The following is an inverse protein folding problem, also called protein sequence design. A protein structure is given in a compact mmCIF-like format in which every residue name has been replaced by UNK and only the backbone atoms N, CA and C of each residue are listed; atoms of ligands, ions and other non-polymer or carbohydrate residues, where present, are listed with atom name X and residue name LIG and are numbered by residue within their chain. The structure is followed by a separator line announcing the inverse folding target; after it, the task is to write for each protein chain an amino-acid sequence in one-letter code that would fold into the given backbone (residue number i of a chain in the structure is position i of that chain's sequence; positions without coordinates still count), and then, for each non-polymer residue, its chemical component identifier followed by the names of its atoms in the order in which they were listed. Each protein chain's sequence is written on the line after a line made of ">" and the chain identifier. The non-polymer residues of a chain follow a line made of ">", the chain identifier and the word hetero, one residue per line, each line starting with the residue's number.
data_IF_599690052382
#
_entry.id   IF_599690052382
#
_cell.length_a   1.000
_cell.length_b   1.000
_cell.length_c   1.000
_cell.angle_alpha   90.00
_cell.angle_beta   90.00
_cell.angle_gamma   90.00
#
_symmetry.space_group_name_H-M   'P 1'
#
loop_
_entity.id
_entity.type
_entity.pdbx_description
1 polymer ?
#
# COMPACT_ATOMS: atom_id res chain seq x y z
N UNK A 1 23.74 -0.53 -6.36
CA UNK A 1 22.18 -0.30 -7.17
C UNK A 1 21.56 -1.40 -7.30
N UNK A 2 20.72 -1.93 -6.51
CA UNK A 2 19.57 -3.41 -7.43
C UNK A 2 18.45 -2.78 -7.29
N UNK A 3 17.92 -2.46 -8.82
CA UNK A 3 16.88 -2.04 -9.79
C UNK A 3 16.07 -3.66 -9.66
N UNK A 4 15.24 -3.40 -9.46
CA UNK A 4 13.19 -3.68 -9.75
C UNK A 4 13.50 -5.25 -10.13
N UNK A 5 13.88 -5.87 -9.30
CA UNK A 5 12.78 -7.07 -8.97
C UNK A 5 11.24 -6.46 -8.77
N UNK A 6 10.14 -7.18 -9.41
CA UNK A 6 9.13 -6.47 -9.41
C UNK A 6 8.64 -5.52 -10.76
N UNK A 7 9.01 -5.20 -11.50
CA UNK A 7 8.26 -4.78 -12.77
C UNK A 7 7.74 -6.01 -13.71
N UNK A 8 6.57 -6.25 -13.20
CA UNK A 8 5.90 -7.09 -14.33
C UNK A 8 5.83 -7.23 -15.28
N UNK A 9 6.83 -8.23 -16.08
CA UNK A 9 6.66 -7.65 -17.68
C UNK A 9 4.95 -8.31 -18.44
N UNK A 10 4.87 -6.95 -18.51
CA UNK A 10 3.73 -6.67 -19.23
C UNK A 10 3.69 -7.30 -20.56
N UNK A 11 3.33 -9.02 -20.50
CA UNK A 11 3.04 -9.65 -21.79
C UNK A 11 1.95 -10.37 -21.80
N UNK A 12 1.15 -10.62 -20.39
CA UNK A 12 -0.21 -10.82 -20.24
C UNK A 12 -1.00 -10.34 -18.42
N UNK A 13 -1.63 -9.69 -18.55
CA UNK A 13 -2.50 -9.71 -17.73
C UNK A 13 -2.98 -10.80 -16.62
N UNK A 14 -2.31 -11.09 -15.66
CA UNK A 14 -2.98 -12.47 -15.06
C UNK A 14 -4.13 -12.98 -15.32
N UNK A 15 -5.45 -13.87 -15.80
CA UNK A 15 -6.38 -13.87 -15.99
C UNK A 15 -7.05 -14.08 -14.74
N UNK A 16 -8.24 -13.43 -14.50
CA UNK A 16 -8.50 -13.52 -13.07
C UNK A 16 -9.71 -13.14 -12.58
N UNK A 17 -10.99 -13.04 -11.88
CA UNK A 17 -12.24 -12.39 -11.34
C UNK A 17 -11.81 -10.72 -10.04
N UNK A 18 -12.52 -9.99 -10.08
CA UNK A 18 -12.51 -9.04 -9.15
C UNK A 18 -13.28 -9.53 -8.52
N UNK A 19 -13.11 -9.70 -6.66
CA UNK A 19 -13.75 -9.47 -6.00
C UNK A 19 -13.59 -8.71 -4.83
N UNK A 20 -15.24 -8.53 -4.31
CA UNK A 20 -15.22 -7.75 -3.28
C UNK A 20 -14.24 -7.92 -1.51
N UNK A 21 -14.12 -7.02 -1.13
CA UNK A 21 -12.74 -6.88 0.00
C UNK A 21 -12.86 -5.82 1.50
N UNK A 22 -13.09 -6.31 2.66
CA UNK A 22 -12.96 -5.19 3.76
C UNK A 22 -11.64 -5.43 3.95
N UNK A 23 -11.38 -3.83 3.79
CA UNK A 23 -10.27 -3.69 4.69
C UNK A 23 -10.14 -3.65 6.18
N UNK A 24 -9.34 -4.62 6.64
CA UNK A 24 -8.70 -4.79 8.26
C UNK A 24 -8.58 -3.76 9.23
N UNK A 25 -7.48 -3.50 7.97
CA UNK A 25 -6.51 -2.30 8.74
C UNK A 25 -5.28 -1.13 7.83
N UNK A 26 -5.50 -0.23 7.75
CA UNK A 26 -5.28 0.71 6.78
C UNK A 26 -4.42 1.98 7.58
N UNK A 27 -3.57 1.90 8.41
CA UNK A 27 -3.09 3.22 9.11
C UNK A 27 -2.06 3.96 8.70
N UNK A 28 -2.38 5.14 8.91
CA UNK A 28 -1.06 5.92 8.64
C UNK A 28 0.25 5.66 8.78
N UNK A 29 1.63 5.45 7.97
CA UNK A 29 2.48 5.47 8.20
C UNK A 29 3.42 6.97 8.16
N UNK A 30 4.10 7.24 9.79
CA UNK A 30 4.96 8.77 9.30
C UNK A 30 6.71 8.65 9.69
N UNK A 31 6.79 9.09 9.22
CA UNK A 31 8.51 9.45 8.72
C UNK A 31 9.23 10.86 9.21
N UNK A 32 9.87 10.58 9.88
CA UNK A 32 10.34 11.67 10.08
C UNK A 32 11.61 12.03 9.14
N UNK A 33 11.92 13.20 8.42
CA UNK A 33 12.63 13.66 7.48
C UNK A 33 13.63 14.88 7.79
N UNK A 34 14.40 14.58 6.99
CA UNK A 34 15.77 15.46 7.43
C UNK A 34 15.95 16.52 7.74
N UNK A 35 14.83 17.32 6.66
CA UNK A 35 14.48 18.87 6.81
C UNK A 35 13.44 18.92 8.20
N UNK A 36 13.36 18.20 8.93
CA UNK A 36 12.66 18.26 10.31
C UNK A 36 10.64 18.45 10.15
N UNK A 37 10.49 18.06 8.70
CA UNK A 37 9.11 18.09 8.36
C UNK A 37 8.73 16.43 8.84
N UNK A 38 7.94 16.01 8.55
CA UNK A 38 7.34 14.52 9.00
C UNK A 38 6.16 14.31 7.67
N UNK A 39 6.65 13.10 6.86
CA UNK A 39 5.99 12.34 5.62
C UNK A 39 5.03 11.20 6.32
N UNK A 40 3.56 11.68 6.44
CA UNK A 40 2.47 10.41 6.16
C UNK A 40 2.46 10.01 4.94
N UNK A 41 2.31 8.39 5.07
CA UNK A 41 1.95 7.85 3.56
C UNK A 41 0.82 6.58 4.63
N UNK A 42 -0.54 6.95 3.58
CA UNK A 42 -1.14 5.61 3.60
C UNK A 42 -1.55 4.94 2.21
N UNK A 43 -1.65 3.81 2.44
CA UNK A 43 -1.67 2.53 0.82
C UNK A 43 -3.23 2.51 0.95
N UNK A 44 -4.16 2.98 0.10
CA UNK A 44 -5.40 2.20 0.02
C UNK A 44 -5.54 1.86 -1.10
N UNK A 45 -5.93 0.11 -0.62
CA UNK A 45 -6.25 -0.85 -1.78
C UNK A 45 -7.66 -0.10 -2.67
N UNK A 46 -7.82 -0.57 -3.68
CA UNK A 46 -8.97 0.12 -4.30
C UNK A 46 -9.32 -0.98 -5.56
N UNK A 47 -8.62 -2.33 -5.42
CA UNK A 47 -9.38 -3.32 -6.35
C UNK A 47 -8.52 -4.85 -5.89
N UNK A 48 -8.70 -5.92 -5.70
CA UNK A 48 -8.54 -7.08 -5.52
C UNK A 48 -8.95 -7.94 -6.71
N UNK A 49 -8.25 -8.55 -7.36
CA UNK A 49 -8.44 -9.64 -8.48
C UNK A 49 -7.56 -10.68 -8.00
N UNK A 50 -8.25 -12.19 -7.53
CA UNK A 50 -7.94 -13.36 -7.47
C UNK A 50 -7.57 -13.98 -8.62
N UNK A 51 -6.30 -14.33 -8.96
CA UNK A 51 -5.85 -15.18 -10.55
C UNK A 51 -5.99 -16.33 -10.69
N UNK A 52 -6.71 -17.13 -11.76
CA UNK A 52 -6.47 -18.37 -11.77
C UNK A 52 -5.24 -18.91 -11.31
N UNK A 53 -4.00 -18.61 -11.11
CA UNK A 53 -2.80 -19.06 -11.00
C UNK A 53 -2.87 -19.32 -9.12
N UNK A 54 -1.92 -20.92 -8.97
CA UNK A 54 -1.63 -20.63 -7.36
C UNK A 54 -0.33 -20.33 -7.61
N UNK A 55 0.63 -20.28 -6.27
CA UNK A 55 1.44 -20.24 -5.88
C UNK A 55 2.36 -21.64 -5.65
N UNK A 56 3.79 -21.82 -5.47
CA UNK A 56 4.46 -22.83 -5.28
C UNK A 56 3.81 -23.64 -3.95
N UNK A 57 3.20 -23.28 -3.05
CA UNK A 57 2.28 -23.78 -2.03
C UNK A 57 1.32 -24.41 -2.30
N UNK A 58 0.30 -23.92 -3.26
CA UNK A 58 -0.86 -24.04 -3.70
C UNK A 58 -1.92 -23.20 -3.44
N UNK A 59 -1.44 -22.05 -3.03
CA UNK A 59 -2.13 -21.03 -2.76
C UNK A 59 -2.18 -19.64 -4.03
N UNK A 60 -3.75 -19.33 -3.62
CA UNK A 60 -4.27 -18.67 -4.84
C UNK A 60 -3.19 -17.32 -4.93
N UNK A 61 -2.80 -17.06 -6.26
CA UNK A 61 -2.46 -15.54 -6.73
C UNK A 61 -3.05 -14.27 -6.47
N UNK A 62 -2.99 -13.43 -5.67
CA UNK A 62 -3.55 -12.33 -5.90
C UNK A 62 -2.96 -11.07 -6.23
N UNK A 63 -3.90 -10.35 -7.01
CA UNK A 63 -3.45 -8.77 -7.79
C UNK A 63 -4.30 -7.61 -6.88
N UNK A 64 -3.36 -6.72 -7.00
CA UNK A 64 -4.16 -5.65 -5.99
C UNK A 64 -3.66 -4.16 -6.81
N UNK A 65 -4.56 -3.35 -7.12
CA UNK A 65 -4.36 -2.28 -7.33
C UNK A 65 -4.52 -1.38 -5.75
N UNK A 66 -3.56 -0.15 -5.85
CA UNK A 66 -3.76 0.50 -4.58
C UNK A 66 -3.33 1.97 -5.07
N UNK A 67 -3.63 3.09 -4.10
CA UNK A 67 -3.27 4.37 -4.44
C UNK A 67 -2.65 4.89 -3.20
N UNK A 68 -0.85 5.62 -3.10
CA UNK A 68 -0.38 5.78 -1.88
C UNK A 68 -1.21 7.55 -1.89
N UNK A 69 -2.05 7.86 -0.64
CA UNK A 69 -2.36 9.32 0.08
C UNK A 69 -0.89 9.24 0.44
N UNK A 70 -0.63 10.86 0.21
CA UNK A 70 0.53 11.36 0.87
C UNK A 70 0.37 12.52 1.53
N UNK A 71 0.67 12.56 2.82
CA UNK A 71 0.72 14.14 3.22
C UNK A 71 2.13 14.89 3.94
N UNK A 72 2.60 15.69 4.05
CA UNK A 72 3.77 16.52 4.76
C UNK A 72 3.12 17.42 5.47
N UNK A 73 3.15 17.12 7.05
CA UNK A 73 3.62 17.72 8.32
C UNK A 73 4.22 18.41 8.76
N UNK A 74 4.42 19.48 9.18
CA UNK A 74 5.55 20.41 10.60
C UNK A 74 5.54 18.91 11.99
N UNK A 75 6.03 19.41 12.82
CA UNK A 75 7.00 18.30 13.64
C UNK A 75 5.34 18.77 14.91
N UNK A 76 4.94 20.08 14.76
CA UNK A 76 4.11 20.57 15.50
C UNK A 76 2.69 19.83 15.23
N UNK A 77 2.25 20.01 14.24
CA UNK A 77 0.99 19.27 13.78
C UNK A 77 0.87 17.58 13.72
N UNK A 78 2.08 17.08 13.39
CA UNK A 78 2.23 15.57 13.97
C UNK A 78 2.28 15.59 15.35
N UNK A 79 2.44 16.28 16.03
CA UNK A 79 2.31 16.32 17.64
C UNK A 79 0.93 16.55 18.27
N UNK A 80 0.16 17.02 17.47
CA UNK A 80 -1.26 17.33 17.65
C UNK A 80 -1.93 16.61 17.15
N UNK A 81 -2.10 15.72 16.06
CA UNK A 81 -2.55 14.26 15.77
C UNK A 81 -2.38 13.37 16.69
N UNK A 82 -1.01 13.12 17.10
CA UNK A 82 -1.18 12.04 17.84
C UNK A 82 -1.56 12.09 19.45
N UNK A 83 -1.73 13.33 19.86
CA UNK A 83 -2.24 13.40 21.21
C UNK A 83 -4.08 13.26 21.00
N UNK A 84 -4.59 13.62 19.89
CA UNK A 84 -5.91 13.54 19.54
C UNK A 84 -6.59 11.88 19.32
N UNK A 85 -5.51 11.09 19.08
CA UNK A 85 -5.58 10.11 19.06
C UNK A 85 -5.63 9.06 20.34
N UNK A 86 -5.33 9.74 21.26
CA UNK A 86 -5.15 9.00 22.54
C UNK A 86 -6.69 9.70 23.54
#
# INVERSE_FOLDING_TARGET
>A
MLNSFFVLKLHTIPKGKAIGFKPLMEEWSHYSLDDGNILGVRIIVSKVMKTDQLDATGLPIYVFQSTNVVQVLTQDEYRDIVRLQK
#
